data_IF_369527912260
#
_entry.id   IF_369527912260
#
_cell.length_a   1.000
_cell.length_b   1.000
_cell.length_c   1.000
_cell.angle_alpha   90.00
_cell.angle_beta   90.00
_cell.angle_gamma   90.00
#
_symmetry.space_group_name_H-M   'P 1'
#
loop_
_entity.id
_entity.type
_entity.pdbx_description
1 polymer ?
#
# COMPACT_ATOMS: atom_id res chain seq x y z
N UNK A 1 -10.27 18.81 -11.14
CA UNK A 1 -11.09 17.98 -10.41
C UNK A 1 -12.67 18.26 -10.68
N UNK A 2 -13.03 16.99 -11.11
CA UNK A 2 -14.72 16.94 -11.28
C UNK A 2 -15.57 16.50 -10.61
N UNK A 3 -15.22 15.17 -9.92
CA UNK A 3 -15.54 14.19 -9.17
C UNK A 3 -15.11 14.30 -8.07
N UNK A 4 -15.43 15.45 -7.07
CA UNK A 4 -15.59 15.26 -5.36
C UNK A 4 -16.88 15.92 -4.75
N UNK A 5 -16.99 15.24 -3.71
CA UNK A 5 -17.63 15.40 -2.44
C UNK A 5 -18.02 16.74 -1.89
N UNK A 6 -18.63 16.69 -0.78
CA UNK A 6 -19.01 17.57 0.02
C UNK A 6 -17.40 18.29 0.48
N UNK A 7 -16.98 17.31 1.11
CA UNK A 7 -15.56 17.17 1.84
C UNK A 7 -14.24 17.64 0.72
N UNK A 8 -14.63 17.78 -0.22
CA UNK A 8 -13.62 17.85 -1.60
C UNK A 8 -12.67 17.33 -1.52
N UNK A 9 -13.20 15.91 -0.71
CA UNK A 9 -12.77 14.10 -1.47
C UNK A 9 -13.24 13.30 -2.49
N UNK A 10 -12.92 12.89 -3.06
CA UNK A 10 -13.32 11.97 -4.39
C UNK A 10 -14.04 11.26 -3.79
N UNK A 11 -15.45 11.34 -5.02
CA UNK A 11 -16.38 10.66 -5.11
C UNK A 11 -16.38 9.17 -5.09
N UNK A 12 -17.05 8.17 -4.01
CA UNK A 12 -16.65 6.54 -4.56
C UNK A 12 -17.08 6.11 -5.19
N UNK A 13 -17.98 6.61 -6.13
CA UNK A 13 -18.73 5.71 -7.22
C UNK A 13 -19.67 4.63 -6.69
N UNK A 14 -19.24 3.40 -7.51
CA UNK A 14 -19.69 2.22 -7.47
C UNK A 14 -19.26 1.73 -6.14
N UNK A 15 -17.75 1.77 -6.48
CA UNK A 15 -16.80 1.08 -5.50
C UNK A 15 -15.57 1.59 -5.55
N UNK A 16 -14.39 1.69 -4.75
CA UNK A 16 -13.01 1.71 -5.01
C UNK A 16 -12.23 0.63 -5.16
N UNK A 17 -10.94 0.41 -5.23
CA UNK A 17 -10.60 -0.85 -5.10
C UNK A 17 -11.16 -1.94 -4.11
N UNK A 18 -11.78 -1.84 -2.92
CA UNK A 18 -12.49 -2.22 -2.46
C UNK A 18 -13.73 -3.05 -2.82
N UNK A 19 -13.99 -3.56 -4.06
CA UNK A 19 -15.10 -3.77 -4.39
C UNK A 19 -16.65 -4.33 -4.00
N UNK A 20 -16.85 -4.35 -2.75
CA UNK A 20 -17.53 -4.41 -1.60
C UNK A 20 -17.92 -3.06 -0.92
N UNK A 21 -17.09 -2.22 -1.05
CA UNK A 21 -17.50 -1.05 -0.14
C UNK A 21 -18.36 -0.32 -0.98
N UNK A 22 -19.73 -0.76 -1.14
CA UNK A 22 -20.78 -0.14 -2.24
C UNK A 22 -21.57 1.09 -1.21
N UNK A 23 -21.26 2.05 -1.48
CA UNK A 23 -21.85 2.98 -0.41
C UNK A 23 -23.08 3.91 -1.19
N UNK A 24 -23.37 2.85 -2.40
CA UNK A 24 -24.49 3.89 -3.16
C UNK A 24 -25.57 2.45 -3.79
N UNK A 25 -25.10 1.36 -3.29
CA UNK A 25 -25.99 0.13 -3.19
C UNK A 25 -27.20 0.39 -2.99
N UNK A 26 -27.26 0.29 -1.51
CA UNK A 26 -28.62 0.16 -0.62
C UNK A 26 -29.62 -1.38 -1.38
N UNK A 27 -28.66 -2.22 -1.71
CA UNK A 27 -29.54 -3.80 -1.80
C UNK A 27 -30.44 -4.31 -0.52
N UNK A 28 -31.70 -4.69 -0.85
CA UNK A 28 -32.20 -5.50 0.20
C UNK A 28 -32.99 -7.13 -0.70
N UNK A 29 -32.45 -7.03 -2.08
CA UNK A 29 -32.92 -8.30 -2.72
C UNK A 29 -31.96 -9.45 -3.05
N UNK A 30 -31.96 -10.51 -2.62
CA UNK A 30 -31.32 -11.51 -3.04
C UNK A 30 -31.11 -11.90 -3.96
N UNK A 31 -29.51 -11.89 -4.73
CA UNK A 31 -29.45 -12.31 -6.10
C UNK A 31 -28.71 -11.23 -6.91
N UNK A 32 -29.40 -10.19 -6.21
CA UNK A 32 -28.93 -8.66 -6.79
C UNK A 32 -27.36 -8.52 -6.68
N UNK A 33 -26.53 -8.28 -7.50
CA UNK A 33 -25.04 -8.17 -7.36
C UNK A 33 -24.69 -6.95 -7.05
N UNK A 34 -23.78 -7.10 -6.01
CA UNK A 34 -23.68 -5.31 -5.52
C UNK A 34 -22.43 -4.86 -6.58
N UNK A 35 -22.69 -5.20 -7.25
CA UNK A 35 -21.29 -4.53 -8.11
C UNK A 35 -21.73 -3.95 -9.49
N UNK A 36 -23.22 -4.29 -9.40
CA UNK A 36 -24.04 -3.62 -10.66
C UNK A 36 -25.10 -2.96 -10.10
N UNK A 37 -25.56 -3.24 -8.94
CA UNK A 37 -27.05 -2.82 -8.66
C UNK A 37 -26.86 -1.80 -8.00
N UNK A 38 -28.27 -0.69 -7.76
CA UNK A 38 -28.23 0.22 -7.43
C UNK A 38 -27.16 1.57 -7.95
N UNK A 39 -27.66 2.71 -8.08
CA UNK A 39 -26.94 3.93 -9.10
C UNK A 39 -25.20 3.67 -8.68
N UNK A 40 -24.92 4.27 -9.87
CA UNK A 40 -23.36 4.17 -9.97
C UNK A 40 -22.42 5.07 -9.56
N UNK A 41 -23.58 6.25 -9.22
CA UNK A 41 -23.29 7.44 -8.65
C UNK A 41 -24.00 8.14 -7.60
N UNK A 42 -23.63 8.47 -6.40
CA UNK A 42 -24.16 9.48 -5.34
C UNK A 42 -23.74 10.50 -4.87
N UNK A 43 -25.04 11.13 -4.53
CA UNK A 43 -24.80 12.68 -4.10
C UNK A 43 -23.36 13.36 -3.93
N UNK A 44 -23.06 12.21 -2.23
CA UNK A 44 -21.98 12.74 -1.62
C UNK A 44 -20.57 11.70 -0.79
N UNK A 45 -21.20 10.66 -1.25
CA UNK A 45 -20.17 9.28 -0.95
C UNK A 45 -18.76 9.50 -1.62
N UNK A 46 -17.85 9.36 -0.24
CA UNK A 46 -16.24 9.93 -0.50
C UNK A 46 -15.56 8.96 -0.04
N UNK A 47 -14.51 8.99 -0.65
CA UNK A 47 -13.04 7.65 -0.18
C UNK A 47 -11.59 8.46 -0.11
N UNK A 48 -11.45 8.13 1.08
CA UNK A 48 -9.94 8.42 1.65
C UNK A 48 -8.98 7.77 0.73
N UNK A 49 -9.54 6.28 0.68
CA UNK A 49 -8.31 5.42 -0.20
C UNK A 49 -7.83 6.32 -1.61
N UNK A 50 -9.40 6.61 -1.97
CA UNK A 50 -9.44 6.86 -3.74
C UNK A 50 -8.08 8.40 -3.66
N UNK A 51 -8.64 9.07 -2.90
CA UNK A 51 -7.30 10.89 -2.04
C UNK A 51 -5.96 10.25 -1.91
N UNK A 52 -5.97 8.91 -1.19
CA UNK A 52 -4.19 8.72 -0.91
C UNK A 52 -3.90 8.26 -2.27
N UNK A 53 -4.23 7.56 -3.34
CA UNK A 53 -4.09 7.05 -4.72
C UNK A 53 -4.05 8.06 -5.18
N UNK A 54 -4.49 9.17 -5.39
CA UNK A 54 -4.72 10.84 -6.22
C UNK A 54 -3.43 10.81 -5.95
N UNK A 55 -2.99 11.05 -4.38
CA UNK A 55 -2.09 12.34 -3.75
C UNK A 55 -0.94 11.24 -4.36
N UNK A 56 -0.81 9.54 -4.05
CA UNK A 56 0.22 8.76 -4.36
C UNK A 56 1.13 8.84 -5.96
N UNK A 57 -0.13 9.00 -6.91
CA UNK A 57 0.23 8.91 -8.36
C UNK A 57 0.36 10.02 -8.97
N UNK A 58 -0.38 11.51 -8.15
CA UNK A 58 0.10 12.91 -9.12
C UNK A 58 1.26 13.13 -9.06
N UNK A 59 2.01 12.92 -8.20
CA UNK A 59 3.69 13.10 -8.59
C UNK A 59 4.46 12.75 -9.70
N UNK A 60 3.71 11.27 -10.23
CA UNK A 60 4.21 10.75 -11.47
C UNK A 60 3.50 11.82 -12.72
N UNK A 61 2.60 11.96 -13.01
CA UNK A 61 1.43 12.91 -13.69
C UNK A 61 1.92 14.34 -14.00
N UNK A 62 2.56 14.74 -12.78
CA UNK A 62 3.44 15.95 -12.62
C UNK A 62 4.17 15.83 -13.33
N UNK A 63 5.21 14.99 -13.16
CA UNK A 63 6.64 15.00 -14.14
C UNK A 63 6.50 14.39 -15.47
N UNK A 64 5.44 13.43 -15.79
CA UNK A 64 4.76 13.09 -17.02
C UNK A 64 4.60 14.77 -17.81
N UNK A 65 3.97 15.31 -17.44
CA UNK A 65 3.76 17.23 -18.05
C UNK A 65 4.79 17.80 -18.08
N UNK A 66 6.05 17.59 -17.17
CA UNK A 66 6.49 18.54 -17.22
C UNK A 66 7.78 18.09 -18.34
N UNK A 67 7.85 16.32 -18.63
CA UNK A 67 8.59 15.89 -20.24
C UNK A 67 7.68 16.18 -21.23
N UNK A 68 6.99 16.37 -21.06
CA UNK A 68 5.84 16.54 -22.00
C UNK A 68 5.61 18.19 -22.85
N UNK A 69 6.21 19.07 -21.54
CA UNK A 69 6.47 20.47 -21.43
C UNK A 69 4.84 21.10 -21.76
N UNK A 70 4.22 20.50 -20.93
CA UNK A 70 2.61 20.74 -20.23
C UNK A 70 2.60 21.53 -18.62
N UNK A 71 3.73 22.56 -19.29
CA UNK A 71 3.73 23.53 -17.93
C UNK A 71 2.95 23.73 -17.11
N UNK A 72 2.08 23.91 -17.64
CA UNK A 72 0.55 24.80 -16.70
C UNK A 72 -0.43 23.68 -16.46
N UNK A 73 -0.45 22.22 -16.87
CA UNK A 73 -1.40 21.21 -16.33
C UNK A 73 -0.23 20.87 -14.99
N UNK A 74 1.13 20.57 -15.19
CA UNK A 74 2.07 20.62 -14.09
C UNK A 74 2.03 21.14 -13.20
N UNK A 75 1.70 22.47 -13.27
CA UNK A 75 1.59 23.40 -12.12
C UNK A 75 -0.16 23.21 -11.18
N UNK A 76 -1.03 23.09 -12.41
CA UNK A 76 -2.14 23.07 -11.86
C UNK A 76 -2.57 21.40 -10.80
N UNK A 77 -1.88 20.18 -11.82
CA UNK A 77 -1.90 19.18 -10.82
C UNK A 77 -1.10 19.31 -9.33
N UNK A 78 -0.17 19.93 -9.66
CA UNK A 78 0.65 20.11 -7.99
C UNK A 78 -0.23 20.71 -7.23
N UNK A 79 -1.13 21.90 -7.60
CA UNK A 79 -2.02 22.44 -6.43
C UNK A 79 -2.82 21.52 -6.18
N UNK A 80 -3.86 20.71 -7.35
CA UNK A 80 -4.57 20.01 -6.42
C UNK A 80 -3.82 18.82 -5.90
N UNK A 81 -2.90 18.23 -6.04
CA UNK A 81 -1.87 17.15 -5.08
C UNK A 81 -1.93 17.89 -3.68
N UNK A 82 -1.68 19.06 -3.79
CA UNK A 82 -1.18 19.70 -2.16
C UNK A 82 -2.42 20.11 -1.33
N UNK A 83 -3.73 20.54 -2.62
CA UNK A 83 -5.07 20.94 -1.78
C UNK A 83 -5.40 19.12 -1.85
N UNK A 84 -5.67 18.16 -2.04
CA UNK A 84 -5.55 16.81 -1.20
C UNK A 84 -5.48 16.12 -0.34
N UNK A 85 -3.96 16.65 -0.21
CA UNK A 85 -3.00 16.27 1.07
C UNK A 85 -3.51 16.79 2.26
N UNK A 86 -3.66 18.14 1.90
CA UNK A 86 -4.77 18.90 3.19
C UNK A 86 -6.12 18.15 3.41
N UNK A 87 -6.68 18.28 2.42
CA UNK A 87 -8.13 17.77 2.49
C UNK A 87 -7.99 16.51 3.36
N UNK A 88 -7.28 15.55 2.97
CA UNK A 88 -7.32 14.17 3.61
C UNK A 88 -6.45 14.29 5.23
N UNK A 89 -5.31 15.31 5.38
CA UNK A 89 -5.64 15.77 6.93
C UNK A 89 -6.47 16.62 7.56
N UNK A 90 -7.78 17.05 6.92
CA UNK A 90 -8.47 17.71 7.58
C UNK A 90 -9.54 17.14 7.86
N UNK A 91 -9.70 16.27 6.99
CA UNK A 91 -11.37 15.58 6.52
C UNK A 91 -10.85 13.92 7.03
N UNK A 92 -10.57 13.34 6.82
CA UNK A 92 -9.75 12.30 6.67
C UNK A 92 -8.87 11.51 7.77
N UNK A 93 -9.11 12.13 8.56
CA UNK A 93 -7.94 11.64 9.81
C UNK A 93 -9.37 11.62 11.21
N UNK A 94 -8.78 10.46 11.51
CA UNK A 94 -9.76 10.48 12.83
C UNK A 94 -9.41 10.66 14.11
N UNK A 95 -7.95 11.06 13.79
CA UNK A 95 -7.19 10.92 15.44
C UNK A 95 -5.69 10.07 15.73
N UNK A 96 -6.53 8.93 15.24
CA UNK A 96 -4.81 8.17 15.48
C UNK A 96 -4.59 7.24 13.92
N UNK A 97 -5.77 7.27 12.98
CA UNK A 97 -5.84 6.82 11.91
C UNK A 97 -6.67 7.56 10.86
N UNK A 98 -6.28 7.07 9.65
CA UNK A 98 -7.02 7.65 8.20
C UNK A 98 -8.60 7.18 8.25
N UNK A 99 -9.72 7.91 8.26
CA UNK A 99 -10.56 7.42 8.04
C UNK A 99 -11.13 6.60 6.70
N UNK A 100 -11.85 5.76 6.21
CA UNK A 100 -12.25 4.81 5.37
C UNK A 100 -13.27 5.37 4.25
N UNK A 101 -14.14 6.59 4.41
CA UNK A 101 -15.03 6.88 3.45
C UNK A 101 -15.89 7.91 4.40
N UNK A 102 -16.65 8.32 3.37
CA UNK A 102 -17.56 8.98 3.84
C UNK A 102 -19.21 8.49 3.23
N UNK A 103 -19.67 7.82 4.06
CA UNK A 103 -21.26 7.14 3.27
C UNK A 103 -21.90 8.08 2.71
N UNK A 104 -22.83 7.72 2.02
CA UNK A 104 -24.23 8.23 1.09
C UNK A 104 -24.68 9.56 2.04
N UNK A 105 -24.92 8.94 3.50
CA UNK A 105 -25.54 10.33 4.65
C UNK A 105 -24.60 11.35 4.54
N UNK A 106 -23.16 11.05 4.44
CA UNK A 106 -22.17 11.55 4.50
C UNK A 106 -21.83 11.20 6.33
N UNK A 107 -22.25 9.97 6.82
CA UNK A 107 -21.58 9.70 7.80
C UNK A 107 -20.04 8.90 7.74
N UNK A 108 -18.73 8.94 8.84
CA UNK A 108 -17.94 8.49 8.62
C UNK A 108 -18.09 6.84 8.61
N UNK A 109 -16.99 6.11 7.89
CA UNK A 109 -16.69 5.19 7.88
C UNK A 109 -15.36 4.67 8.24
N UNK A 110 -15.41 3.64 8.93
CA UNK A 110 -13.62 3.33 9.54
C UNK A 110 -13.54 4.62 10.51
N UNK A 111 -14.07 4.92 11.64
CA UNK A 111 -13.84 6.00 12.59
C UNK A 111 -14.17 5.14 13.87
N UNK A 112 -13.38 5.89 14.89
CA UNK A 112 -13.58 5.32 16.51
C UNK A 112 -15.20 5.52 16.67
N UNK A 113 -15.62 6.12 15.81
CA UNK A 113 -16.76 6.77 16.34
C UNK A 113 -17.81 5.39 16.03
N UNK A 114 -17.58 4.27 15.13
CA UNK A 114 -18.36 3.43 14.63
C UNK A 114 -18.09 1.92 15.62
N UNK A 115 -19.51 1.26 15.37
CA UNK A 115 -19.50 0.20 16.81
C UNK A 115 -18.92 -1.01 16.31
N UNK A 116 -19.08 -1.07 14.71
CA UNK A 116 -17.82 -2.09 14.02
C UNK A 116 -17.68 -1.20 12.69
N UNK A 117 -16.50 -1.84 12.43
CA UNK A 117 -15.47 -1.20 11.47
C UNK A 117 -14.70 0.05 11.46
N UNK A 118 -14.13 0.27 12.17
CA UNK A 118 -13.27 1.17 13.45
C UNK A 118 -12.00 1.54 12.85
N UNK A 119 -11.56 0.69 12.15
CA UNK A 119 -10.13 1.17 11.02
C UNK A 119 -10.28 0.33 10.08
N UNK A 120 -9.47 0.55 8.95
CA UNK A 120 -9.34 -0.23 7.85
C UNK A 120 -8.24 -0.50 7.20
N UNK A 121 -7.26 -0.89 6.17
CA UNK A 121 -6.01 -1.35 6.05
C UNK A 121 -6.42 -0.19 4.95
N UNK A 122 -7.21 -0.18 3.93
CA UNK A 122 -6.43 0.71 2.71
C UNK A 122 -5.94 1.74 2.67
N UNK A 123 -7.08 2.25 3.60
CA UNK A 123 -6.20 3.69 3.68
C UNK A 123 -5.10 4.19 4.38
N UNK A 124 -4.27 3.32 5.57
CA UNK A 124 -3.31 3.19 6.14
C UNK A 124 -1.95 2.97 5.54
N UNK A 125 -1.88 2.27 4.68
CA UNK A 125 -1.15 1.85 3.38
C UNK A 125 -0.99 2.98 2.28
N UNK A 126 -1.96 3.38 1.77
CA UNK A 126 -2.10 4.46 0.30
C UNK A 126 -1.37 5.46 1.28
N UNK A 127 -2.63 6.45 2.12
CA UNK A 127 -1.96 7.59 2.40
C UNK A 127 -0.62 7.61 3.04
N UNK A 128 0.21 6.81 3.83
CA UNK A 128 0.95 6.98 4.29
C UNK A 128 1.65 6.47 2.89
N UNK A 129 1.70 6.10 1.94
CA UNK A 129 2.34 5.86 0.85
C UNK A 129 2.83 6.62 0.03
N UNK A 130 1.82 7.31 0.01
CA UNK A 130 1.56 8.92 -0.78
C UNK A 130 2.22 10.23 0.09
N UNK A 131 2.81 9.81 1.35
CA UNK A 131 3.22 10.63 2.22
C UNK A 131 2.87 11.27 2.72
N UNK A 132 1.29 11.29 2.83
CA UNK A 132 0.53 12.43 3.58
C UNK A 132 0.74 12.00 5.22
N UNK A 133 1.48 13.06 6.19
CA UNK A 133 1.17 13.13 7.64
C UNK A 133 2.71 12.41 7.62
N UNK A 134 3.52 12.54 7.08
CA UNK A 134 5.24 12.31 7.00
C UNK A 134 5.28 12.97 7.92
N UNK A 135 5.56 14.33 7.75
CA UNK A 135 6.30 15.21 8.76
C UNK A 135 5.52 15.39 9.77
N UNK A 136 3.84 15.22 9.89
CA UNK A 136 3.18 15.41 11.18
C UNK A 136 3.49 14.22 12.50
N UNK A 137 3.58 13.35 11.88
CA UNK A 137 3.59 11.94 12.40
C UNK A 137 2.50 11.16 12.45
N UNK A 138 1.22 11.76 11.52
CA UNK A 138 0.17 11.06 11.69
C UNK A 138 0.32 9.57 10.77
N UNK A 139 1.39 9.69 9.96
CA UNK A 139 1.70 8.36 9.20
C UNK A 139 2.20 7.57 9.69
N UNK A 140 3.31 7.38 10.66
CA UNK A 140 3.72 6.30 12.00
C UNK A 140 2.46 5.99 12.76
N UNK A 141 1.55 6.91 13.54
CA UNK A 141 0.32 7.16 14.12
C UNK A 141 -0.68 6.09 13.48
N UNK A 142 -0.56 5.98 12.47
CA UNK A 142 -1.74 5.51 11.48
C UNK A 142 -1.03 3.70 11.21
N UNK A 143 -0.13 3.74 10.91
CA UNK A 143 0.80 2.11 10.68
C UNK A 143 1.08 1.88 12.17
N UNK A 144 1.18 2.18 13.69
CA UNK A 144 0.65 1.93 14.58
C UNK A 144 -0.32 1.57 15.17
N UNK A 145 -1.41 2.06 14.15
CA UNK A 145 -2.22 1.96 14.68
C UNK A 145 -2.88 0.57 13.89
N UNK A 146 -2.71 0.22 12.54
CA UNK A 146 -2.41 -0.59 11.96
C UNK A 146 -2.06 -1.80 12.80
N UNK A 147 -0.64 -2.16 13.15
CA UNK A 147 -0.07 -3.15 14.11
C UNK A 147 -0.86 -3.48 15.06
N UNK A 148 -1.92 -2.35 15.75
CA UNK A 148 -2.27 -3.06 17.28
C UNK A 148 -3.45 -3.42 17.13
N UNK A 149 -4.22 -2.82 16.00
CA UNK A 149 -5.48 -3.45 15.84
C UNK A 149 -6.03 -4.22 14.68
N UNK A 150 -4.83 -4.44 13.30
CA UNK A 150 -5.36 -5.21 12.52
C UNK A 150 -3.97 -6.35 12.24
N UNK A 151 -3.17 -6.21 12.93
CA UNK A 151 -2.48 -7.08 12.63
C UNK A 151 -2.81 -8.57 13.34
N UNK A 152 -2.07 -9.55 12.70
CA UNK A 152 -1.91 -10.83 12.90
C UNK A 152 -0.99 -12.14 12.65
N UNK A 153 -0.64 -13.13 13.48
CA UNK A 153 0.23 -14.33 13.23
C UNK A 153 0.05 -14.30 11.57
N UNK A 154 -0.77 -14.16 10.84
CA UNK A 154 -1.19 -14.57 9.37
C UNK A 154 -1.63 -13.63 8.52
N UNK A 155 -1.04 -12.33 8.55
CA UNK A 155 -1.05 -10.96 7.83
C UNK A 155 -1.71 -9.99 8.69
N UNK A 156 -1.97 -9.11 7.91
CA UNK A 156 -3.28 -7.58 8.40
C UNK A 156 -4.91 -8.10 7.68
N UNK A 157 -5.29 -8.44 8.35
CA UNK A 157 -7.12 -8.01 8.18
C UNK A 157 -7.29 -6.55 7.77
N UNK A 158 -8.26 -6.82 6.90
CA UNK A 158 -8.92 -5.71 6.14
C UNK A 158 -9.12 -4.55 7.26
N UNK A 159 -10.35 -5.09 7.66
CA UNK A 159 -10.62 -3.66 8.81
C UNK A 159 -10.86 -4.76 10.20
N UNK A 160 -11.54 -3.84 11.03
CA UNK A 160 -11.79 -4.29 12.76
C UNK A 160 -12.35 -3.51 13.39
N UNK A 161 -13.86 -3.79 14.55
CA UNK A 161 -14.11 -5.32 14.10
C UNK A 161 -14.64 -5.62 12.58
N UNK A 162 -14.49 -6.51 12.70
CA UNK A 162 -15.47 -7.00 11.45
C UNK A 162 -17.01 -6.98 11.47
N UNK A 163 -17.67 -6.93 10.44
CA UNK A 163 -19.31 -6.43 10.78
C UNK A 163 -20.15 -7.87 11.07
N UNK A 164 -20.72 -7.74 12.29
CA UNK A 164 -21.73 -9.07 12.36
C UNK A 164 -23.17 -9.57 11.82
N UNK A 165 -23.43 -7.87 11.41
CA UNK A 165 -25.06 -8.04 10.56
C UNK A 165 -24.36 -7.45 9.28
N UNK A 166 -25.72 -7.70 9.13
CA UNK A 166 -25.85 -6.66 7.24
C UNK A 166 -26.01 -5.55 7.40
N UNK A 167 -25.43 -4.42 6.78
CA UNK A 167 -25.58 -3.15 6.69
C UNK A 167 -25.81 -2.72 5.26
N UNK A 168 -27.08 -2.33 4.67
CA UNK A 168 -27.27 -2.02 3.56
C UNK A 168 -26.55 -0.98 2.94
N UNK A 169 -26.59 0.08 3.47
CA UNK A 169 -25.56 1.11 3.18
C UNK A 169 -24.29 1.30 3.41
N UNK A 170 -23.70 -0.19 3.29
CA UNK A 170 -22.38 -0.43 2.99
C UNK A 170 -22.24 -1.31 2.09
N UNK A 171 -23.48 -2.34 1.84
CA UNK A 171 -22.85 -3.30 0.73
C UNK A 171 -22.65 -4.79 1.09
N UNK A 172 -21.90 -4.86 -0.06
CA UNK A 172 -21.20 -6.53 0.16
C UNK A 172 -20.64 -6.76 1.27
N UNK A 173 -19.62 -6.33 1.91
CA UNK A 173 -19.18 -5.53 2.73
C UNK A 173 -19.14 -7.00 3.94
N UNK A 174 -20.59 -6.44 4.26
CA UNK A 174 -21.01 -6.33 5.52
C UNK A 174 -22.19 -7.99 5.37
N UNK A 175 -22.16 -8.72 3.88
CA UNK A 175 -22.24 -9.70 3.95
C UNK A 175 -21.80 -11.00 3.91
N UNK A 176 -20.41 -11.17 4.24
CA UNK A 176 -19.30 -12.13 4.48
C UNK A 176 -19.72 -12.27 5.66
N UNK A 177 -19.71 -13.53 6.54
CA UNK A 177 -19.20 -13.81 7.25
C UNK A 177 -18.31 -13.29 8.13
N UNK A 178 -18.11 -12.76 9.60
CA UNK A 178 -16.42 -12.22 10.05
C UNK A 178 -15.48 -12.86 9.89
N UNK A 179 -14.77 -12.50 9.28
CA UNK A 179 -12.76 -12.71 9.30
C UNK A 179 -12.68 -13.45 7.78
N UNK A 180 -13.53 -13.57 6.78
CA UNK A 180 -13.65 -13.88 5.96
C UNK A 180 -14.14 -12.72 4.29
N UNK A 181 -12.91 -13.42 3.26
CA UNK A 181 -12.81 -11.99 2.30
C UNK A 181 -12.80 -10.35 2.49
N UNK A 182 -13.80 -9.79 2.46
CA UNK A 182 -13.64 -8.03 2.49
C UNK A 182 -14.08 -7.72 4.33
N UNK A 183 -14.53 -8.88 4.65
CA UNK A 183 -15.20 -8.39 5.87
C UNK A 183 -14.10 -9.17 6.98
N UNK A 184 -12.91 -8.38 7.43
CA UNK A 184 -12.05 -9.14 8.30
C UNK A 184 -10.91 -10.00 7.96
N UNK A 185 -11.28 -10.36 6.41
CA UNK A 185 -10.37 -11.57 6.01
C UNK A 185 -8.97 -10.68 5.86
N UNK A 186 -8.01 -11.11 5.94
CA UNK A 186 -6.86 -11.16 5.19
C UNK A 186 -6.54 -10.82 4.19
N UNK A 187 -7.34 -9.81 3.66
CA UNK A 187 -6.42 -9.76 1.80
C UNK A 187 -5.22 -9.36 1.27
N UNK A 188 -4.72 -10.36 0.74
CA UNK A 188 -3.03 -10.41 1.28
C UNK A 188 -2.57 -9.27 -0.21
N UNK A 189 -3.12 -8.88 -0.90
CA UNK A 189 -2.97 -7.73 -1.91
C UNK A 189 -2.85 -6.21 -1.87
N UNK A 190 -3.77 -6.07 -0.34
CA UNK A 190 -3.79 -4.98 0.52
C UNK A 190 -2.15 -4.69 1.31
N UNK A 191 -1.84 -5.34 2.03
CA UNK A 191 -0.60 -5.83 3.01
C UNK A 191 0.38 -5.16 2.47
N UNK A 192 1.19 -5.40 0.99
CA UNK A 192 2.25 -4.85 0.64
C UNK A 192 1.91 -3.38 0.59
N UNK A 193 0.92 -2.59 0.89
CA UNK A 193 0.68 -1.29 0.84
C UNK A 193 1.82 -0.58 2.43
N UNK A 194 0.84 -1.38 3.33
CA UNK A 194 1.38 -1.05 4.39
C UNK A 194 3.07 -1.82 4.50
N UNK A 195 3.46 -2.49 3.85
CA UNK A 195 4.79 -2.93 4.25
C UNK A 195 5.82 -1.74 3.27
N UNK A 196 5.09 -1.43 2.46
CA UNK A 196 5.82 -0.33 1.75
C UNK A 196 5.86 1.53 2.31
N UNK A 197 4.98 0.90 2.87
CA UNK A 197 4.39 2.38 3.78
C UNK A 197 5.36 2.30 5.17
N UNK A 198 5.85 1.22 5.80
CA UNK A 198 6.83 1.04 7.06
C UNK A 198 8.26 0.88 5.82
N UNK A 199 9.07 0.98 4.90
CA UNK A 199 9.97 1.71 4.52
C UNK A 199 10.11 2.69 4.05
N UNK A 200 8.75 3.44 3.45
CA UNK A 200 9.04 5.21 3.81
C UNK A 200 9.40 5.55 5.02
N UNK A 201 8.60 4.76 6.31
CA UNK A 201 9.23 5.65 7.71
C UNK A 201 10.70 4.78 8.21
N UNK A 202 11.51 4.24 7.01
CA UNK A 202 12.64 4.09 7.07
C UNK A 202 12.09 2.50 8.59
N UNK A 203 11.40 2.01 8.70
CA UNK A 203 11.36 0.58 9.49
C UNK A 203 11.05 -0.62 9.06
N UNK A 204 12.56 -0.44 8.55
CA UNK A 204 12.90 -2.07 7.21
C UNK A 204 12.54 -3.34 8.24
N UNK A 205 13.16 -3.52 9.32
CA UNK A 205 12.70 -4.76 10.05
C UNK A 205 12.07 -4.95 9.52
N UNK A 206 10.37 -4.11 10.30
CA UNK A 206 9.27 -4.17 10.04
C UNK A 206 8.32 -4.31 9.27
N UNK A 207 9.08 -3.73 8.13
CA UNK A 207 8.67 -4.07 6.69
C UNK A 207 8.85 -5.50 6.53
N UNK A 208 10.15 -5.86 6.56
CA UNK A 208 10.26 -7.25 6.13
C UNK A 208 9.50 -8.72 6.94
N UNK A 209 9.22 -8.20 8.25
CA UNK A 209 8.44 -9.40 9.08
C UNK A 209 7.33 -9.15 8.66
N UNK A 210 6.15 -8.30 8.21
CA UNK A 210 5.24 -8.54 7.61
C UNK A 210 5.13 -9.13 6.20
N UNK A 211 6.21 -8.76 5.26
CA UNK A 211 6.40 -9.70 4.12
C UNK A 211 6.47 -11.19 4.22
N UNK A 212 6.71 -11.54 5.51
CA UNK A 212 7.30 -12.83 5.94
C UNK A 212 5.83 -13.18 6.28
N UNK A 213 4.53 -12.76 7.15
CA UNK A 213 3.60 -13.27 6.95
C UNK A 213 2.58 -13.90 6.02
N UNK A 214 2.90 -13.27 4.95
CA UNK A 214 2.31 -13.54 3.63
C UNK A 214 3.03 -14.31 2.41
N UNK A 215 4.33 -14.03 2.84
CA UNK A 215 5.14 -14.79 1.74
C UNK A 215 4.54 -16.38 1.54
N UNK A 216 4.99 -16.72 0.44
CA UNK A 216 4.76 -18.67 0.37
C UNK A 216 5.76 -19.33 0.96
N UNK A 217 6.77 -19.11 0.73
CA UNK A 217 8.34 -19.77 1.19
C UNK A 217 7.91 -19.26 2.80
N UNK A 218 7.67 -18.93 3.43
CA UNK A 218 7.82 -18.59 4.95
C UNK A 218 6.13 -18.94 5.20
N UNK A 219 5.52 -19.48 4.68
CA UNK A 219 4.02 -20.34 4.91
C UNK A 219 4.40 -21.63 4.89
N UNK A 220 5.01 -22.25 4.21
CA UNK A 220 5.50 -23.89 4.22
C UNK A 220 5.24 -24.36 4.84
N UNK A 221 6.11 -24.34 6.00
CA UNK A 221 6.22 -24.92 7.54
C UNK A 221 4.55 -25.38 7.74
N UNK A 222 3.79 -24.31 7.52
CA UNK A 222 2.00 -24.02 7.87
C UNK A 222 1.18 -24.87 7.10
N UNK A 223 1.92 -25.81 5.73
CA UNK A 223 0.80 -25.88 4.53
C UNK A 223 -0.47 -26.52 5.16
N UNK A 224 -0.25 -27.24 6.27
CA UNK A 224 -2.06 -27.83 6.99
C UNK A 224 -2.99 -26.37 7.10
N UNK A 225 -2.75 -25.43 8.12
CA UNK A 225 -3.52 -24.76 8.30
C UNK A 225 -3.66 -23.37 7.00
N UNK A 226 -2.60 -23.72 5.82
CA UNK A 226 -2.27 -22.84 4.53
C UNK A 226 -3.73 -23.10 3.66
N UNK A 227 -3.36 -24.67 3.74
CA UNK A 227 -4.69 -25.14 2.91
C UNK A 227 -4.26 -25.22 1.36
N UNK A 228 -3.83 -24.24 0.60
CA UNK A 228 -3.06 -23.77 -0.80
C UNK A 228 -1.36 -23.88 -1.18
N UNK A 229 -1.19 -23.75 -2.39
CA UNK A 229 -0.37 -23.62 -2.55
C UNK A 229 0.93 -23.17 -1.96
N UNK A 230 2.06 -23.99 -1.44
CA UNK A 230 2.85 -23.22 -0.58
C UNK A 230 4.09 -22.36 -1.70
N UNK A 231 4.26 -22.30 -2.88
CA UNK A 231 4.93 -21.78 -3.57
C UNK A 231 4.09 -20.30 -4.23
N UNK A 232 3.11 -20.04 -4.15
CA UNK A 232 2.27 -18.90 -4.71
C UNK A 232 1.75 -17.78 -3.83
N UNK A 233 1.42 -16.89 -3.78
CA UNK A 233 0.30 -15.92 -3.35
C UNK A 233 -1.00 -16.37 -3.66
N UNK A 234 -2.00 -16.16 -2.35
CA UNK A 234 -3.42 -15.82 -2.34
C UNK A 234 -4.25 -15.04 -2.06
N UNK A 235 -5.12 -14.88 -2.81
CA UNK A 235 -5.82 -13.48 -2.27
C UNK A 235 -6.28 -13.43 -1.11
N UNK A 236 -6.65 -14.18 -0.25
CA UNK A 236 -7.20 -13.97 1.15
C UNK A 236 -6.71 -15.11 1.47
N UNK A 237 -6.50 -14.84 3.14
CA UNK A 237 -6.29 -15.84 4.20
C UNK A 237 -7.55 -15.21 5.05
N UNK A 238 -8.04 -16.56 5.72
CA UNK A 238 -9.19 -16.32 6.49
C UNK A 238 -8.58 -15.29 8.30
N UNK A 239 -9.04 -14.47 8.66
CA UNK A 239 -8.84 -13.77 9.31
C UNK A 239 -8.96 -13.71 10.62
N UNK A 240 -8.54 -12.93 11.89
CA UNK A 240 -8.73 -14.12 13.56
C UNK A 240 -10.13 -14.14 13.66
N UNK A 241 -11.44 -13.47 13.11
CA UNK A 241 -12.91 -13.56 13.44
C UNK A 241 -13.30 -14.95 12.96
N UNK A 242 -12.58 -15.49 12.20
CA UNK A 242 -13.06 -16.73 11.36
C UNK A 242 -12.68 -17.89 12.23
N UNK A 243 -13.42 -18.84 12.48
CA UNK A 243 -12.98 -19.90 12.88
C UNK A 243 -11.73 -21.09 12.18
N UNK A 244 -11.94 -20.96 11.00
CA UNK A 244 -10.72 -21.34 9.93
C UNK A 244 -9.04 -20.18 9.65
N UNK A 245 -9.31 -19.23 10.92
CA UNK A 245 -8.13 -18.60 10.64
C UNK A 245 -7.04 -19.09 10.39
N UNK A 246 -6.14 -18.47 9.50
CA UNK A 246 -4.60 -18.88 8.43
C UNK A 246 -5.56 -19.70 7.35
N UNK A 247 -6.20 -20.35 7.21
CA UNK A 247 -7.17 -20.65 5.94
C UNK A 247 -6.78 -19.66 4.66
N UNK A 248 -6.53 -20.30 3.44
CA UNK A 248 -6.39 -19.25 2.42
C UNK A 248 -7.65 -19.78 1.31
N UNK A 249 -8.17 -18.91 0.76
CA UNK A 249 -8.54 -19.20 -0.61
C UNK A 249 -8.35 -18.24 -1.52
N UNK A 250 -8.74 -18.65 -3.06
CA UNK A 250 -8.61 -18.43 -4.30
C UNK A 250 -6.66 -18.22 -4.35
N UNK A 251 -5.96 -18.60 -4.45
CA UNK A 251 -5.18 -18.58 -4.98
C UNK A 251 -4.63 -18.52 -6.17
N UNK A 252 -3.40 -18.49 -6.54
CA UNK A 252 -2.92 -17.89 -7.70
C UNK A 252 -2.99 -16.58 -8.46
N UNK A 253 -4.64 -16.87 -8.84
CA UNK A 253 -4.72 -14.76 -9.59
C UNK A 253 -5.49 -14.07 -8.54
N UNK A 254 -4.02 -13.15 -8.79
CA UNK A 254 -4.63 -12.13 -7.09
C UNK A 254 -3.00 -11.06 -7.22
N UNK A 255 -3.55 -10.05 -7.31
CA UNK A 255 -2.82 -8.94 -7.84
C UNK A 255 -1.67 -8.94 -6.55
N UNK A 256 -1.97 -9.86 -5.46
CA UNK A 256 -1.12 -9.64 -4.25
C UNK A 256 0.56 -10.17 -4.70
N UNK A 257 0.55 -10.71 -5.90
CA UNK A 257 1.68 -11.01 -6.59
C UNK A 257 2.85 -10.25 -6.76
N UNK A 258 2.20 -9.26 -8.08
CA UNK A 258 2.52 -8.10 -8.28
C UNK A 258 2.78 -7.26 -7.29
N UNK A 259 2.12 -6.94 -6.19
CA UNK A 259 2.60 -6.16 -5.10
C UNK A 259 3.12 -6.56 -4.45
N UNK A 260 3.48 -8.08 -3.83
CA UNK A 260 4.88 -8.37 -3.29
C UNK A 260 6.25 -8.41 -4.06
N UNK A 261 5.91 -8.17 -5.09
CA UNK A 261 6.97 -7.96 -6.18
C UNK A 261 7.50 -6.80 -5.76
N UNK A 262 6.91 -5.80 -6.21
CA UNK A 262 6.82 -4.12 -5.89
C UNK A 262 7.63 -4.61 -4.54
N UNK A 263 7.11 -4.95 -3.26
CA UNK A 263 7.22 -4.20 -2.16
C UNK A 263 8.75 -4.70 -1.57
N UNK A 264 8.92 -6.17 -2.16
CA UNK A 264 10.27 -7.05 -1.90
C UNK A 264 11.17 -6.12 -3.01
N UNK A 265 11.29 -6.36 -3.97
CA UNK A 265 12.32 -6.15 -5.14
C UNK A 265 12.50 -4.28 -5.15
N UNK A 266 11.56 -3.61 -4.78
CA UNK A 266 11.74 -2.08 -5.10
C UNK A 266 12.30 -1.36 -3.63
N UNK A 267 10.86 -1.75 -2.48
CA UNK A 267 10.34 -1.16 -1.29
C UNK A 267 11.33 -1.63 -0.57
N UNK A 268 11.69 -2.98 -0.35
CA UNK A 268 12.78 -3.31 0.74
C UNK A 268 14.15 -3.84 0.12
N UNK A 269 14.51 -4.22 -0.94
CA UNK A 269 15.39 -4.51 -1.33
C UNK A 269 15.93 -3.16 -1.94
N UNK A 270 15.60 -2.15 -2.29
CA UNK A 270 15.75 -1.04 -2.55
C UNK A 270 16.21 -0.44 -4.16
N UNK A 271 15.76 -1.34 -4.96
CA UNK A 271 16.42 -1.17 -6.59
C UNK A 271 14.81 -0.49 -7.28
N UNK A 272 14.76 0.25 -7.41
CA UNK A 272 13.58 1.07 -7.92
C UNK A 272 14.16 2.14 -9.37
N UNK A 273 13.26 1.18 -10.53
CA UNK A 273 13.54 1.85 -11.97
C UNK A 273 12.91 3.24 -11.91
N UNK A 274 13.68 4.20 -11.95
CA UNK A 274 13.08 5.69 -12.43
C UNK A 274 13.10 6.33 -14.05
N UNK A 275 12.53 7.58 -14.15
CA UNK A 275 12.74 8.42 -15.40
C UNK A 275 14.17 8.17 -15.70
N UNK A 276 15.05 8.56 -15.30
CA UNK A 276 16.41 9.48 -15.51
C UNK A 276 17.70 8.32 -15.58
N UNK A 277 16.76 7.05 -14.30
CA UNK A 277 18.28 6.00 -14.19
C UNK A 277 17.31 5.08 -13.15
N UNK A 278 18.26 4.51 -12.68
CA UNK A 278 18.20 3.23 -11.58
C UNK A 278 18.34 3.65 -10.12
N UNK A 279 17.28 4.10 -9.40
CA UNK A 279 17.40 4.58 -7.72
C UNK A 279 17.35 3.59 -6.85
N UNK A 280 18.39 3.73 -5.95
CA UNK A 280 19.42 2.61 -4.97
C UNK A 280 18.30 3.42 -3.60
N UNK A 281 17.72 2.53 -3.26
CA UNK A 281 16.95 3.13 -1.79
C UNK A 281 16.87 2.45 -0.66
N UNK A 282 17.47 1.65 -0.37
CA UNK A 282 16.88 -0.02 -0.13
C UNK A 282 16.49 0.36 1.73
N UNK A 283 15.73 -0.51 2.23
CA UNK A 283 15.31 -0.32 3.23
C UNK A 283 14.85 -1.73 4.52
N UNK A 284 15.89 -2.29 4.89
CA UNK A 284 16.18 -3.63 5.18
C UNK A 284 16.17 -4.37 6.92
N UNK A 285 16.13 -5.52 7.38
CA UNK A 285 16.41 -5.63 8.26
C UNK A 285 17.92 -5.05 8.85
N UNK A 286 18.03 -4.51 9.89
CA UNK A 286 19.50 -4.29 10.92
C UNK A 286 20.24 -5.50 10.36
N UNK A 287 19.53 -6.90 10.74
CA UNK A 287 20.44 -7.73 10.83
C UNK A 287 21.01 -8.24 9.14
N UNK A 288 20.75 -7.62 8.76
CA UNK A 288 21.55 -7.71 6.90
C UNK A 288 22.14 -7.02 6.75
N UNK A 289 23.46 -8.03 6.67
CA UNK A 289 24.81 -7.18 6.68
C UNK A 289 25.56 -6.87 5.56
N UNK A 290 24.76 -8.06 3.96
CA UNK A 290 25.10 -7.59 2.51
C UNK A 290 24.11 -8.44 1.72
N UNK A 291 23.70 -7.95 0.50
CA UNK A 291 23.16 -9.05 -0.56
C UNK A 291 23.78 -8.47 -1.94
N UNK A 292 23.58 -8.92 -3.21
CA UNK A 292 24.07 -8.59 -4.16
C UNK A 292 22.87 -8.94 -4.88
N UNK A 293 22.38 -7.78 -5.91
CA UNK A 293 20.93 -7.94 -6.99
C UNK A 293 22.01 -7.51 -7.98
N UNK A 294 21.39 -8.44 -9.32
CA UNK A 294 21.83 -8.36 -11.05
C UNK A 294 20.28 -7.59 -11.36
N UNK A 295 20.41 -7.00 -12.07
CA UNK A 295 19.21 -5.79 -12.62
C UNK A 295 19.45 -5.93 -14.10
N UNK A 296 19.02 -6.48 -14.92
CA UNK A 296 18.96 -6.20 -16.30
C UNK A 296 17.88 -4.41 -16.61
N UNK A 297 18.51 -3.57 -16.84
CA UNK A 297 17.50 -2.29 -17.31
C UNK A 297 18.30 -1.41 -18.17
N UNK A 298 17.34 -1.60 -19.29
CA UNK A 298 17.55 -0.31 -20.60
C UNK A 298 18.50 -0.60 -21.55
N UNK A 299 19.13 -2.07 -21.13
CA UNK A 299 20.41 -2.49 -22.03
C UNK A 299 20.97 -2.99 -21.18
N UNK A 300 21.86 -2.30 -20.13
CA UNK A 300 22.74 -2.91 -19.15
C UNK A 300 22.47 -3.56 -18.11
N UNK A 301 23.39 -4.28 -17.78
CA UNK A 301 22.92 -5.19 -16.44
C UNK A 301 23.82 -4.47 -15.03
N UNK A 302 23.11 -4.19 -14.51
CA UNK A 302 24.32 -3.29 -12.86
C UNK A 302 24.16 -4.49 -12.06
N UNK A 303 25.01 -5.07 -11.77
CA UNK A 303 25.29 -5.83 -10.43
C UNK A 303 25.87 -5.18 -9.25
N UNK A 304 24.54 -4.78 -8.54
CA UNK A 304 24.80 -4.11 -7.28
C UNK A 304 24.69 -4.85 -6.14
N UNK A 305 26.08 -4.65 -5.12
CA UNK A 305 26.51 -5.16 -3.78
C UNK A 305 25.94 -4.47 -2.78
N UNK A 306 24.93 -4.37 -2.18
CA UNK A 306 24.83 -3.41 -1.03
C UNK A 306 25.73 -4.24 0.60
N UNK A 307 26.08 -3.25 1.22
CA UNK A 307 26.65 -3.71 2.11
C UNK A 307 26.07 -3.02 3.49
N UNK A 308 26.16 -3.29 4.70
CA UNK A 308 25.11 -2.24 5.72
C UNK A 308 25.69 -2.82 7.30
N UNK A 309 27.52 -2.32 6.94
CA UNK A 309 28.20 -2.49 7.95
C UNK A 309 27.87 -1.36 9.69
N UNK A 310 27.13 -0.89 9.58
CA UNK A 310 26.54 0.38 10.20
C UNK A 310 24.85 -0.26 11.23
N UNK A 311 24.54 -1.43 10.66
CA UNK A 311 23.24 -2.10 11.06
C UNK A 311 22.28 -1.34 10.91
N UNK A 312 21.98 -0.36 9.80
CA UNK A 312 20.97 0.98 9.44
C UNK A 312 19.75 0.20 8.86
N UNK A 313 18.03 0.48 9.22
CA UNK A 313 16.92 -0.32 8.36
C UNK A 313 17.51 0.74 6.81
N UNK A 314 17.70 1.99 6.96
CA UNK A 314 17.30 2.85 5.73
C UNK A 314 18.60 3.69 5.99
N UNK A 315 19.10 4.47 4.25
CA UNK A 315 20.07 5.22 4.29
C UNK A 315 20.92 4.73 3.25
N UNK A 316 21.66 5.54 2.36
CA UNK A 316 23.07 5.41 1.58
C UNK A 316 23.42 6.16 1.92
N UNK A 317 24.93 5.72 2.46
CA UNK A 317 26.08 6.98 2.82
C UNK A 317 26.72 6.68 1.56
N UNK A 318 26.97 5.65 0.72
CA UNK A 318 27.91 6.20 -0.88
C UNK A 318 27.70 4.46 -1.39
N UNK A 319 27.85 5.53 -2.72
CA UNK A 319 27.38 4.80 -4.18
C UNK A 319 28.22 4.57 -4.62
N UNK A 320 29.33 3.48 -5.15
CA UNK A 320 30.40 3.45 -6.36
C UNK A 320 29.83 2.75 -7.03
N UNK A 321 30.13 3.15 -8.35
CA UNK A 321 30.22 2.82 -9.78
C UNK A 321 31.38 2.19 -10.70
N UNK A 322 31.52 1.34 -11.09
CA UNK A 322 32.63 1.05 -11.96
C UNK A 322 33.96 1.54 -11.34
N UNK A 323 34.19 1.59 -9.97
CA UNK A 323 35.52 2.10 -9.42
C UNK A 323 35.23 3.40 -9.23
N UNK A 324 33.95 4.49 -9.43
CA UNK A 324 33.80 5.99 -9.42
C UNK A 324 32.69 6.23 -8.68
N UNK A 325 32.89 6.63 -7.26
CA UNK A 325 31.70 7.70 -6.40
C UNK A 325 31.23 8.36 -7.16
N UNK A 326 29.16 8.61 -7.06
CA UNK A 326 28.32 9.02 -7.65
C UNK A 326 28.43 9.91 -6.28
N UNK A 327 27.46 10.80 -6.76
CA UNK A 327 26.52 11.56 -6.08
C UNK A 327 25.14 11.23 -6.25
N UNK A 328 24.57 11.43 -5.46
CA UNK A 328 23.28 10.97 -5.25
C UNK A 328 22.83 9.33 -4.87
N UNK A 329 21.26 8.90 -4.98
CA UNK A 329 20.96 7.72 -5.74
C UNK A 329 20.97 6.45 -6.81
N UNK A 330 20.59 8.01 -7.84
CA UNK A 330 20.29 7.10 -8.90
C UNK A 330 21.40 6.92 -9.74
N UNK A 331 21.59 5.51 -10.43
CA UNK A 331 22.64 5.39 -11.15
C UNK A 331 22.45 5.85 -12.33
N UNK A 332 23.70 5.87 -12.96
CA UNK A 332 23.90 6.42 -14.82
C UNK A 332 23.01 5.17 -15.78
N UNK A 333 22.69 5.76 -16.51
CA UNK A 333 22.05 4.71 -17.64
C UNK A 333 23.52 5.21 -18.67
N UNK A 334 24.47 3.72 -19.14
CA UNK A 334 25.20 3.52 -20.13
C UNK A 334 24.74 3.29 -21.35
N UNK A 335 23.87 2.18 -21.61
CA UNK A 335 23.36 1.73 -22.57
C UNK A 335 24.51 1.57 -23.87
N UNK A 336 25.85 0.62 -22.81
CA UNK A 336 26.68 0.25 -23.78
C UNK A 336 26.35 -1.23 -23.74
N UNK A 337 25.38 -2.10 -22.91
CA UNK A 337 25.27 -3.42 -23.09
C UNK A 337 26.27 -3.91 -22.65
N UNK A 338 26.59 -3.77 -21.77
CA UNK A 338 27.88 -3.93 -20.22
C UNK A 338 27.03 -4.07 -19.36
N UNK A 339 27.89 -5.20 -18.39
CA UNK A 339 28.13 -5.50 -16.61
C UNK A 339 28.50 -4.13 -16.18
N UNK A 340 28.07 -3.44 -15.32
CA UNK A 340 28.41 -2.75 -14.46
C UNK A 340 28.48 -3.03 -12.91
N UNK A 341 29.85 -2.60 -12.27
CA UNK A 341 29.55 -3.36 -10.63
C UNK A 341 29.25 -2.03 -10.41
N UNK A 342 28.61 -1.80 -8.94
CA UNK A 342 27.57 -0.90 -8.29
C UNK A 342 28.01 -1.47 -7.03
N UNK A 343 28.69 -1.19 -5.93
CA UNK A 343 28.86 -0.89 -4.97
C UNK A 343 28.35 0.07 -3.69
N UNK A 344 27.16 -0.39 -2.83
CA UNK A 344 26.67 0.72 -2.03
C UNK A 344 26.57 -0.46 -0.61
N UNK A 345 26.91 1.41 -0.16
CA UNK A 345 27.63 1.31 1.65
C UNK A 345 26.33 1.98 2.37
N UNK A 346 25.37 1.21 3.02
CA UNK A 346 24.32 1.68 4.16
C UNK A 346 24.92 2.45 5.00
N UNK A 347 24.36 3.45 5.61
CA UNK A 347 24.57 4.15 6.93
C UNK A 347 23.79 5.57 7.02
N UNK A 348 23.71 6.13 8.14
CA UNK A 348 22.87 7.24 8.30
C UNK A 348 23.79 8.27 7.41
N UNK A 349 22.64 8.79 6.81
CA UNK A 349 22.88 10.21 6.34
C UNK A 349 23.25 11.56 7.30
N UNK A 350 24.84 11.60 7.12
CA UNK A 350 25.66 12.83 7.86
C UNK A 350 24.89 14.50 7.50
#
# INVERSE_FOLDING_TARGET
>A
LENLGPHGLPLIGRADWNDCLNLNCFSEEPGESFQTSGPSEGPVAESIFIAGLFVYAAPDFVELCLRRNLVTEAREAKVHLETMKATVLKYGWDGNWFLRAYDAAGEKVGSAECAEGRIFIEPQGFCAMAGIGLETGQAAQALDSVASHLETEHGIVLQTPAYSQYYPHLGEISSYPPGYKENGGIFCHNNPWVIIAETILGRGERAFELYKKICPAYREHISDVHRLEPYVYAQMIAGRDAVNFGQAKNSWLTGTAAWNYVAISQAILGVHPDYDGLRIDPCIPPSWEEYTIEREFRGDVYRIHITNPKRVSKGVAKIVVDGRKIEGSTLPLFSDGRIHQVEVMMGLLT
#
